data_IF_947735668236
#
_entry.id   IF_947735668236
#
_cell.length_a   1.000
_cell.length_b   1.000
_cell.length_c   1.000
_cell.angle_alpha   90.00
_cell.angle_beta   90.00
_cell.angle_gamma   90.00
#
_symmetry.space_group_name_H-M   'P 1'
#
loop_
_entity.id
_entity.type
_entity.pdbx_description
1 polymer ?
#
# COMPACT_ATOMS: atom_id res chain seq x y z
N UNK A 1 24.18 10.29 -26.53
CA UNK A 1 23.11 10.83 -25.14
C UNK A 1 21.91 10.75 -24.72
N UNK A 2 21.89 9.39 -24.25
CA UNK A 2 20.73 8.66 -24.51
C UNK A 2 19.82 9.25 -23.10
N UNK A 3 19.03 10.11 -23.15
CA UNK A 3 17.44 9.93 -22.44
C UNK A 3 16.95 9.16 -21.70
N UNK A 4 17.57 8.61 -20.70
CA UNK A 4 16.95 8.00 -19.43
C UNK A 4 15.74 8.39 -19.14
N UNK A 5 14.63 8.29 -20.04
CA UNK A 5 13.14 8.56 -19.54
C UNK A 5 12.57 7.66 -18.18
N UNK A 6 13.18 8.33 -16.96
CA UNK A 6 12.50 7.98 -15.74
C UNK A 6 11.14 7.71 -16.03
N UNK A 7 10.55 6.62 -16.12
CA UNK A 7 9.39 6.40 -15.79
C UNK A 7 8.88 6.40 -14.56
N UNK A 8 8.81 7.82 -13.65
CA UNK A 8 8.40 7.93 -12.33
C UNK A 8 6.87 6.93 -12.15
N UNK A 9 6.89 6.44 -11.46
CA UNK A 9 5.56 5.67 -10.93
C UNK A 9 5.06 6.48 -9.91
N UNK A 10 4.01 7.03 -10.59
CA UNK A 10 3.12 7.71 -10.51
C UNK A 10 2.26 7.26 -8.94
N UNK A 11 2.01 6.31 -8.79
CA UNK A 11 1.45 5.72 -7.05
C UNK A 11 2.57 6.00 -6.44
N UNK A 12 3.93 5.36 -6.66
CA UNK A 12 4.66 5.51 -5.64
C UNK A 12 4.70 7.56 -5.13
N UNK A 13 5.15 7.34 -6.27
CA UNK A 13 5.16 9.31 -5.49
C UNK A 13 4.31 10.32 -4.95
N UNK A 14 2.88 9.41 -5.08
CA UNK A 14 1.63 10.28 -4.78
C UNK A 14 1.71 9.55 -3.46
N UNK A 15 2.02 8.33 -3.20
CA UNK A 15 2.03 7.75 -1.36
C UNK A 15 2.65 8.34 -0.75
N UNK A 16 4.19 8.71 -1.49
CA UNK A 16 5.29 9.59 -1.10
C UNK A 16 5.18 10.70 -0.24
N UNK A 17 4.71 11.82 -1.46
CA UNK A 17 3.59 13.30 -1.02
C UNK A 17 2.72 13.09 0.11
N UNK A 18 2.46 11.93 0.32
CA UNK A 18 1.05 12.11 1.28
C UNK A 18 1.56 11.53 2.68
N UNK A 19 2.92 10.71 2.76
CA UNK A 19 3.15 10.27 3.54
C UNK A 19 3.89 11.36 4.10
N UNK A 20 4.80 12.43 3.60
CA UNK A 20 5.82 13.83 3.63
C UNK A 20 5.01 14.45 4.32
N UNK A 21 3.93 14.95 3.72
CA UNK A 21 3.17 16.39 3.91
C UNK A 21 1.70 16.28 4.10
N UNK A 22 1.11 15.61 4.10
CA UNK A 22 -0.42 15.45 4.57
C UNK A 22 -0.68 14.09 4.84
N UNK A 23 0.44 13.08 5.92
CA UNK A 23 -0.04 12.35 6.75
C UNK A 23 -0.99 12.41 7.86
N UNK A 24 -0.96 13.26 8.49
CA UNK A 24 -2.03 13.58 9.61
C UNK A 24 -3.38 13.48 9.07
N UNK A 25 -3.83 14.41 7.72
CA UNK A 25 -5.04 13.93 6.91
C UNK A 25 -5.03 13.01 6.31
N UNK A 26 -4.19 12.06 6.12
CA UNK A 26 -4.31 10.79 5.58
C UNK A 26 -4.71 9.72 7.01
N UNK A 27 -4.15 9.85 7.58
CA UNK A 27 -4.63 9.20 9.32
C UNK A 27 -5.84 9.52 9.36
N UNK A 28 -6.50 10.54 9.57
CA UNK A 28 -7.36 11.42 9.67
C UNK A 28 -9.30 10.53 8.64
N UNK A 29 -8.25 10.49 7.22
CA UNK A 29 -9.33 9.95 6.32
C UNK A 29 -9.25 8.40 6.26
N UNK A 30 -8.50 8.08 6.75
CA UNK A 30 -8.69 6.53 7.07
C UNK A 30 -9.48 5.77 8.53
N UNK A 31 -9.13 6.92 9.18
CA UNK A 31 -10.01 7.04 9.87
C UNK A 31 -11.37 7.05 10.01
N UNK A 32 -11.93 7.93 9.26
CA UNK A 32 -13.33 8.19 8.71
C UNK A 32 -13.80 7.00 7.91
N UNK A 33 -12.42 6.78 7.18
CA UNK A 33 -13.48 4.93 5.94
C UNK A 33 -13.61 3.91 7.06
N UNK A 34 -12.37 3.90 8.25
CA UNK A 34 -12.75 2.49 8.79
C UNK A 34 -13.91 2.57 10.12
N UNK A 35 -14.48 4.16 10.64
CA UNK A 35 -15.72 4.00 11.17
C UNK A 35 -16.82 3.84 9.93
N UNK A 36 -16.40 4.40 9.05
CA UNK A 36 -18.24 3.71 8.00
C UNK A 36 -17.85 2.25 7.10
N UNK A 37 -17.64 1.48 8.33
CA UNK A 37 -18.09 -0.12 7.84
C UNK A 37 -18.45 -0.67 8.97
N UNK A 38 -19.03 -2.09 8.46
CA UNK A 38 -19.43 -2.61 9.49
C UNK A 38 -18.64 -3.72 9.57
N UNK A 39 -18.54 -4.74 10.69
CA UNK A 39 -18.14 -5.86 11.07
C UNK A 39 -18.74 -7.22 11.06
N UNK A 40 -18.41 -8.06 10.05
CA UNK A 40 -18.24 -9.16 10.02
C UNK A 40 -17.98 -10.12 10.47
N UNK A 41 -18.76 -11.37 11.16
CA UNK A 41 -18.01 -12.64 11.61
C UNK A 41 -16.78 -12.73 11.63
N UNK A 42 -16.60 -12.71 10.62
CA UNK A 42 -14.70 -12.97 10.48
C UNK A 42 -13.89 -12.01 11.10
N UNK A 43 -14.39 -10.63 11.19
CA UNK A 43 -13.44 -9.47 11.63
C UNK A 43 -13.23 -8.49 10.63
N UNK A 44 -13.75 -8.61 9.05
CA UNK A 44 -13.40 -7.85 8.20
C UNK A 44 -14.40 -6.41 8.54
N UNK A 45 -13.68 -5.40 8.52
CA UNK A 45 -14.55 -3.95 7.84
C UNK A 45 -14.86 -3.79 6.50
N UNK A 46 -16.08 -3.67 6.39
CA UNK A 46 -16.76 -3.86 4.93
C UNK A 46 -17.27 -2.84 4.86
N UNK A 47 -17.89 -2.67 3.66
CA UNK A 47 -18.56 -1.33 3.22
C UNK A 47 -19.83 -2.49 2.54
N UNK A 48 -21.01 -1.57 2.06
CA UNK A 48 -22.37 -2.14 1.02
C UNK A 48 -22.03 -1.60 -0.57
N UNK A 49 -20.29 -1.90 -0.67
CA UNK A 49 -20.41 -1.63 -1.89
C UNK A 49 -20.25 -3.07 -2.87
N UNK A 50 -20.68 -2.65 -4.18
CA UNK A 50 -20.73 -4.04 -5.11
C UNK A 50 -19.43 -4.60 -5.23
N UNK A 51 -18.51 -3.58 -5.18
CA UNK A 51 -16.80 -3.53 -5.62
C UNK A 51 -16.30 -3.25 -4.49
N UNK A 52 -14.32 -3.32 -4.78
CA UNK A 52 -13.96 -2.42 -3.31
C UNK A 52 -14.07 -0.91 -3.43
N UNK A 53 -14.45 -0.52 -2.00
CA UNK A 53 -14.40 0.69 -2.15
C UNK A 53 -13.17 1.74 -2.54
N UNK A 54 -13.24 3.25 -3.23
CA UNK A 54 -12.36 3.44 -3.49
C UNK A 54 -12.48 4.68 -2.72
N UNK A 55 -11.35 5.78 -2.46
CA UNK A 55 -11.45 6.54 -1.62
C UNK A 55 -10.68 7.69 -2.67
N UNK A 56 -10.97 9.34 -2.38
CA UNK A 56 -10.12 10.02 -3.41
C UNK A 56 -9.50 10.97 -1.99
N UNK A 57 -8.44 11.23 -2.74
CA UNK A 57 -7.42 11.95 -1.66
C UNK A 57 -6.33 12.20 -2.48
N UNK A 58 -6.26 13.59 -2.10
CA UNK A 58 -5.07 14.91 -2.90
C UNK A 58 -4.85 14.91 -4.08
N UNK A 59 -6.24 15.13 -5.26
CA UNK A 59 -6.45 15.05 -6.66
C UNK A 59 -6.54 13.83 -7.11
N UNK A 60 -6.10 12.62 -6.36
CA UNK A 60 -5.95 11.03 -6.87
C UNK A 60 -7.07 9.74 -6.73
N UNK A 61 -7.13 9.04 -7.10
CA UNK A 61 -7.87 8.06 -6.48
C UNK A 61 -7.49 6.60 -6.21
N UNK A 62 -7.70 5.81 -5.09
CA UNK A 62 -7.53 4.51 -4.92
C UNK A 62 -8.22 3.62 -4.25
N UNK A 63 -8.24 2.03 -3.96
CA UNK A 63 -8.62 1.08 -3.72
C UNK A 63 -8.59 1.40 -2.09
N UNK A 64 -9.54 1.46 -1.12
CA UNK A 64 -9.89 1.98 0.10
C UNK A 64 -9.13 1.17 1.07
N UNK A 65 -8.93 -0.49 0.64
CA UNK A 65 -7.74 -1.39 1.33
C UNK A 65 -6.64 -0.52 1.07
N UNK A 66 -6.06 -0.42 -0.09
CA UNK A 66 -4.72 0.01 -0.85
C UNK A 66 -4.10 1.41 0.32
N UNK A 67 -5.12 2.19 0.41
CA UNK A 67 -5.04 3.65 0.77
C UNK A 67 -5.07 3.07 2.08
N UNK A 68 -5.40 2.90 3.18
CA UNK A 68 -5.76 2.15 4.55
C UNK A 68 -4.44 1.37 4.81
N UNK A 69 -4.15 0.47 4.09
CA UNK A 69 -2.93 -0.54 4.31
C UNK A 69 -1.57 0.34 4.52
N UNK A 70 -1.62 1.25 2.99
CA UNK A 70 0.49 2.32 3.04
C UNK A 70 -0.04 3.18 4.29
N UNK A 71 -1.05 4.25 4.29
CA UNK A 71 -0.87 5.08 5.81
C UNK A 71 -1.02 4.28 7.02
N UNK A 72 -1.66 3.15 7.19
CA UNK A 72 -0.79 2.32 8.53
C UNK A 72 0.11 1.77 8.31
N UNK A 73 0.79 1.29 7.62
CA UNK A 73 2.40 0.95 7.46
C UNK A 73 2.99 2.11 7.21
N UNK A 74 2.82 3.25 7.07
CA UNK A 74 4.04 4.43 7.01
C UNK A 74 4.66 3.69 5.27
N UNK A 75 3.69 3.34 4.57
CA UNK A 75 4.68 2.47 3.11
C UNK A 75 4.07 3.19 2.11
N UNK A 76 5.06 3.50 0.98
CA UNK A 76 4.56 3.96 -0.45
C UNK A 76 4.77 2.88 -1.54
N UNK A 77 3.48 2.48 -1.59
CA UNK A 77 3.66 1.14 -2.82
C UNK A 77 3.37 1.17 -4.16
N UNK A 78 4.67 1.11 -4.72
CA UNK A 78 4.42 1.08 -6.67
C UNK A 78 3.16 0.72 -6.93
N UNK A 79 2.99 1.21 -8.17
CA UNK A 79 2.17 0.45 -8.92
C UNK A 79 1.60 -0.46 -9.62
N UNK A 80 3.31 -1.53 -9.57
CA UNK A 80 2.99 -3.11 -9.47
C UNK A 80 2.86 -4.35 -8.62
N UNK A 81 2.73 -3.43 -7.43
CA UNK A 81 2.74 -3.57 -5.70
C UNK A 81 0.97 -4.12 -5.52
N UNK A 82 1.22 -5.78 -5.40
CA UNK A 82 -0.63 -5.28 -5.26
C UNK A 82 -0.80 -6.04 -3.64
N UNK A 83 -2.11 -5.58 -2.78
CA UNK A 83 -2.44 -5.55 -2.04
C UNK A 83 -3.29 -6.79 -1.77
N UNK A 84 -2.89 -7.71 -0.79
CA UNK A 84 -3.29 -9.47 -0.49
C UNK A 84 -4.14 -9.29 0.77
N UNK A 85 -5.21 -10.13 0.62
CA UNK A 85 -6.32 -10.27 1.91
C UNK A 85 -6.65 -11.35 2.20
N UNK A 86 -5.70 -11.68 3.75
CA UNK A 86 -5.75 -13.32 4.37
C UNK A 86 -7.06 -13.50 4.51
N UNK A 87 -7.97 -12.63 5.09
CA UNK A 87 -9.88 -13.21 4.71
C UNK A 87 -10.54 -13.72 3.77
N UNK A 88 -9.82 -13.45 2.42
CA UNK A 88 -10.22 -13.52 1.27
C UNK A 88 -12.01 -12.98 0.88
N UNK A 89 -11.58 -12.09 1.12
CA UNK A 89 -12.82 -10.93 1.60
C UNK A 89 -12.32 -9.40 0.45
N UNK A 90 -13.21 -9.46 -0.72
CA UNK A 90 -12.23 -8.25 -1.13
C UNK A 90 -12.66 -7.11 -1.20
N UNK A 91 -13.81 -6.96 -0.21
CA UNK A 91 -14.30 -5.66 0.18
C UNK A 91 -13.63 -5.23 1.74
N UNK A 92 -13.05 -6.18 2.15
CA UNK A 92 -12.80 -5.91 3.60
C UNK A 92 -11.63 -4.65 3.52
N UNK A 93 -11.32 -3.81 4.23
CA UNK A 93 -9.93 -2.78 4.39
C UNK A 93 -9.75 -2.47 5.94
N UNK A 94 -9.95 -3.91 6.63
CA UNK A 94 -9.33 -3.98 7.99
C UNK A 94 -7.50 -4.15 7.47
N UNK A 95 -7.14 -3.03 7.94
CA UNK A 95 -5.26 -3.12 8.04
C UNK A 95 -4.93 -4.61 8.70
N UNK A 96 -5.41 -4.82 9.64
CA UNK A 96 -5.06 -5.94 10.18
C UNK A 96 -5.52 -7.12 8.67
N UNK A 97 -6.43 -7.42 8.19
CA UNK A 97 -6.40 -8.65 7.05
C UNK A 97 -5.83 -8.42 6.13
N UNK A 98 -4.92 -6.92 5.66
CA UNK A 98 -4.29 -7.14 4.64
C UNK A 98 -2.61 -6.92 4.62
N UNK A 99 -1.93 -7.45 3.54
CA UNK A 99 -0.81 -7.37 3.58
C UNK A 99 -0.57 -7.12 1.89
N UNK A 100 0.97 -5.93 1.96
CA UNK A 100 1.68 -6.05 0.65
C UNK A 100 1.96 -7.38 -0.17
N UNK A 101 1.54 -7.77 -1.44
CA UNK A 101 2.06 -9.05 -1.50
C UNK A 101 3.21 -8.07 -2.79
N UNK A 102 4.19 -8.76 -3.38
CA UNK A 102 4.76 -8.30 -4.34
C UNK A 102 5.66 -9.38 -4.87
N UNK A 103 6.59 -9.18 -6.03
CA UNK A 103 7.57 -9.37 -6.03
C UNK A 103 8.72 -8.26 -5.68
N UNK A 104 8.61 -7.78 -4.60
CA UNK A 104 9.36 -6.91 -4.10
C UNK A 104 9.86 -7.42 -2.69
N UNK A 105 9.74 -8.63 -2.29
CA UNK A 105 10.38 -9.62 -1.46
C UNK A 105 11.67 -10.01 -2.19
N UNK A 106 11.09 -10.37 -3.05
CA UNK A 106 12.34 -10.87 -4.13
C UNK A 106 13.72 -9.61 -4.74
N UNK A 107 12.87 -8.41 -5.29
CA UNK A 107 13.81 -7.13 -5.39
C UNK A 107 14.53 -6.65 -4.27
N UNK A 108 14.26 -6.60 -2.67
CA UNK A 108 14.65 -6.23 -2.41
C UNK A 108 16.00 -7.23 -1.86
N UNK A 109 15.35 -8.59 -1.94
CA UNK A 109 16.72 -9.63 -2.13
C UNK A 109 17.70 -8.94 -2.85
N UNK A 110 17.58 -8.89 -3.68
CA UNK A 110 17.57 -8.42 -4.79
C UNK A 110 18.72 -7.23 -5.53
N UNK A 111 18.56 -6.44 -4.52
CA UNK A 111 19.21 -5.03 -4.17
C UNK A 111 19.63 -5.36 -3.16
N UNK A 112 19.39 -5.98 -2.30
CA UNK A 112 20.55 -6.62 -0.89
C UNK A 112 21.33 -7.39 -1.79
N UNK A 113 21.46 -8.13 -2.75
CA UNK A 113 22.06 -9.04 -3.05
C UNK A 113 23.28 -8.15 -4.11
N UNK A 114 22.52 -7.33 -4.68
CA UNK A 114 23.74 -6.00 -5.49
C UNK A 114 24.29 -5.44 -4.94
N UNK A 115 23.53 -4.47 -3.68
CA UNK A 115 24.52 -3.95 -2.75
C UNK A 115 25.62 -4.26 -2.39
N UNK A 116 25.55 -5.48 -2.04
CA UNK A 116 26.62 -6.67 -1.21
C UNK A 116 27.41 -7.69 -2.30
N UNK A 117 27.44 -7.51 -3.59
CA UNK A 117 28.33 -8.10 -4.56
C UNK A 117 28.91 -9.66 -3.21
N UNK A 118 29.02 -10.50 -4.07
CA UNK A 118 29.23 -11.96 -3.35
C UNK A 118 31.44 -11.60 -2.82
N UNK A 119 31.67 -11.08 -1.30
CA UNK A 119 32.52 -11.12 -0.87
C UNK A 119 32.02 -11.52 0.75
N UNK A 120 32.44 -13.09 1.21
CA UNK A 120 32.88 -13.42 2.37
C UNK A 120 33.38 -11.74 3.37
N UNK A 121 33.09 -12.41 4.99
CA UNK A 121 33.36 -13.41 5.47
C UNK A 121 33.25 -13.44 6.81
N UNK A 122 32.92 -14.91 7.33
CA UNK A 122 33.13 -15.03 8.84
C UNK A 122 32.20 -14.66 9.66
N UNK A 123 31.38 -14.91 10.80
CA UNK A 123 31.72 -15.34 11.95
C UNK A 123 30.61 -16.44 12.28
#
# INVERSE_FOLDING_TARGET
>A
MSDHFTIKDQSLLWYEEILESHLAEAEQKVDELLADTTVDDNGCKVTDTKGPRRVRFNGKSDRAYRFVLAVRSNYAPSTDELVRHRCHNRLCVNPEHLLFGSRLDNWLDEVDRKANGPGSHLL
#
